data_IF_275952960197
#
_entry.id   IF_275952960197
#
_cell.length_a   1.000
_cell.length_b   1.000
_cell.length_c   1.000
_cell.angle_alpha   90.00
_cell.angle_beta   90.00
_cell.angle_gamma   90.00
#
_symmetry.space_group_name_H-M   'P 1'
#
loop_
_entity.id
_entity.type
_entity.pdbx_description
1 polymer ?
#
# COMPACT_ATOMS: atom_id res chain seq x y z
N UNK A 1 -31.79 15.58 46.51
CA UNK A 1 -31.41 15.37 44.67
C UNK A 1 -29.69 15.59 45.63
N UNK A 2 -29.25 13.96 44.80
CA UNK A 2 -27.79 13.98 45.22
C UNK A 2 -27.72 14.65 43.37
N UNK A 3 -26.77 15.46 43.28
CA UNK A 3 -26.12 16.02 41.94
C UNK A 3 -24.45 14.98 42.06
N UNK A 4 -25.08 13.91 41.14
CA UNK A 4 -24.17 13.33 40.50
C UNK A 4 -22.59 14.27 39.54
N UNK A 5 -21.83 14.55 39.67
CA UNK A 5 -20.50 15.23 39.21
C UNK A 5 -20.37 14.28 38.37
N UNK A 6 -20.71 14.83 36.87
CA UNK A 6 -19.51 14.36 35.84
C UNK A 6 -18.40 14.41 35.74
N UNK A 7 -17.45 13.27 36.11
CA UNK A 7 -15.78 13.50 36.05
C UNK A 7 -15.78 13.88 34.51
N UNK A 8 -15.27 15.56 34.69
CA UNK A 8 -14.53 15.91 33.43
C UNK A 8 -13.92 15.59 33.01
N UNK A 9 -13.88 14.40 31.82
CA UNK A 9 -12.90 14.15 31.03
C UNK A 9 -11.24 15.03 30.75
N UNK A 10 -10.30 14.96 31.86
CA UNK A 10 -8.77 15.38 31.32
C UNK A 10 -9.20 15.58 29.69
N UNK A 11 -8.47 16.66 29.22
CA UNK A 11 -8.86 17.20 27.67
C UNK A 11 -7.41 16.35 27.15
N UNK A 12 -7.63 15.73 26.02
CA UNK A 12 -6.60 15.02 25.73
C UNK A 12 -4.95 15.62 25.70
N UNK A 13 -4.34 14.66 26.46
CA UNK A 13 -3.06 15.35 26.79
C UNK A 13 -2.13 15.57 24.97
N UNK A 14 -1.70 16.61 25.09
CA UNK A 14 -0.75 16.95 24.18
C UNK A 14 0.35 16.32 23.91
N UNK A 15 0.43 15.83 22.54
CA UNK A 15 1.71 14.97 22.04
C UNK A 15 3.09 16.18 21.91
N UNK A 16 3.52 16.42 22.41
CA UNK A 16 4.94 16.87 22.20
C UNK A 16 6.30 16.33 22.15
N UNK A 17 7.00 16.69 22.10
CA UNK A 17 8.41 16.56 22.04
C UNK A 17 9.08 15.75 23.65
N UNK A 18 8.62 16.68 24.24
CA UNK A 18 8.40 16.61 25.65
C UNK A 18 7.94 15.50 26.59
N UNK A 19 7.10 15.49 26.05
CA UNK A 19 6.14 14.18 26.14
C UNK A 19 6.50 13.01 25.51
N UNK A 20 6.88 13.05 24.52
CA UNK A 20 7.36 11.43 24.12
C UNK A 20 8.57 11.49 24.39
N UNK A 21 9.69 11.83 25.09
CA UNK A 21 11.10 12.16 26.10
C UNK A 21 10.50 11.00 27.06
N UNK A 22 9.47 11.92 28.15
CA UNK A 22 9.22 11.47 29.30
C UNK A 22 8.52 9.99 29.18
N UNK A 23 7.66 9.62 27.71
CA UNK A 23 6.74 8.31 27.88
C UNK A 23 7.94 7.35 27.68
N UNK A 24 8.90 7.96 26.88
CA UNK A 24 10.00 6.70 26.46
C UNK A 24 11.03 6.18 27.60
N UNK A 25 10.86 7.29 28.73
CA UNK A 25 12.12 6.76 29.38
C UNK A 25 10.99 5.60 30.82
N UNK A 26 9.69 6.13 30.77
CA UNK A 26 8.29 5.02 31.67
C UNK A 26 8.28 4.21 30.63
N UNK A 27 8.83 3.55 29.43
CA UNK A 27 7.98 2.93 28.55
C UNK A 27 9.88 1.67 28.83
N UNK A 28 10.61 2.52 29.13
CA UNK A 28 11.93 1.60 29.25
C UNK A 28 12.64 1.61 27.86
N UNK A 29 12.12 2.24 26.86
CA UNK A 29 12.64 1.49 25.83
C UNK A 29 13.79 1.93 24.86
N UNK A 30 14.71 3.54 26.18
CA UNK A 30 16.30 3.27 25.69
C UNK A 30 16.94 1.80 26.26
N UNK A 31 16.24 1.01 27.09
CA UNK A 31 17.38 -0.34 27.64
C UNK A 31 17.73 -0.76 26.40
N UNK A 32 16.59 -0.97 25.19
CA UNK A 32 16.24 -1.19 23.85
C UNK A 32 17.40 -1.15 22.84
N UNK A 33 16.97 0.45 22.75
CA UNK A 33 18.33 0.98 21.76
C UNK A 33 19.42 0.99 22.33
N UNK A 34 19.61 0.94 23.33
CA UNK A 34 21.37 0.75 24.21
C UNK A 34 21.54 -0.84 23.64
N UNK A 35 20.86 -1.75 23.74
CA UNK A 35 21.42 -2.65 23.66
C UNK A 35 21.37 -3.04 21.59
N UNK A 36 20.29 -2.21 21.12
CA UNK A 36 20.77 -2.47 19.37
C UNK A 36 22.21 -1.81 19.29
N UNK A 37 22.31 -0.40 19.84
CA UNK A 37 23.13 0.34 19.23
C UNK A 37 24.24 0.79 19.72
N UNK A 38 24.23 0.47 20.89
CA UNK A 38 25.37 0.55 21.89
C UNK A 38 24.89 1.63 22.97
N UNK A 39 25.75 2.02 23.82
CA UNK A 39 25.64 3.24 24.92
C UNK A 39 25.49 4.92 23.95
N UNK A 40 25.48 5.33 24.64
CA UNK A 40 24.44 5.31 25.63
C UNK A 40 22.73 4.85 25.32
N UNK A 41 22.62 5.19 24.28
CA UNK A 41 20.87 4.15 24.04
C UNK A 41 19.74 5.28 23.93
N UNK A 42 20.41 6.64 24.53
CA UNK A 42 19.17 7.85 25.08
C UNK A 42 18.89 8.79 23.78
N UNK A 43 18.11 9.60 24.00
CA UNK A 43 17.34 10.43 23.09
C UNK A 43 18.96 11.43 22.57
N UNK A 44 19.08 11.63 21.48
CA UNK A 44 20.04 12.95 21.21
C UNK A 44 19.00 14.38 20.35
N UNK A 45 18.84 15.27 21.47
CA UNK A 45 18.09 16.50 21.07
C UNK A 45 16.82 16.22 20.99
N UNK A 46 16.03 16.81 19.98
CA UNK A 46 14.45 16.94 20.35
C UNK A 46 13.82 15.75 19.37
N UNK A 47 12.59 15.66 19.84
CA UNK A 47 11.50 14.06 19.30
C UNK A 47 11.38 15.72 17.40
N UNK A 48 10.79 15.05 16.85
CA UNK A 48 10.49 15.89 15.85
C UNK A 48 9.17 14.98 14.74
N UNK A 49 7.86 15.95 15.02
CA UNK A 49 6.80 15.31 14.50
C UNK A 49 7.16 15.50 13.15
N UNK A 50 6.63 14.74 12.48
CA UNK A 50 6.67 14.28 10.57
C UNK A 50 5.29 14.60 10.15
N UNK A 51 4.13 14.02 11.39
CA UNK A 51 3.04 13.82 10.82
C UNK A 51 2.10 13.62 11.84
N UNK A 52 1.04 14.16 12.27
CA UNK A 52 -0.12 14.42 12.92
C UNK A 52 -1.33 14.42 12.33
N UNK A 53 -1.94 13.29 12.84
CA UNK A 53 -3.59 13.54 12.44
C UNK A 53 -4.39 12.81 13.43
N UNK A 54 -5.42 12.53 13.46
CA UNK A 54 -6.73 11.86 14.29
C UNK A 54 -6.28 10.51 14.60
N UNK A 55 -6.26 9.68 13.58
CA UNK A 55 -5.57 8.02 13.40
C UNK A 55 -4.08 7.82 14.15
N UNK A 56 -3.38 8.74 13.85
CA UNK A 56 -1.76 8.11 13.99
C UNK A 56 -1.40 9.46 13.86
N UNK A 57 -0.06 9.53 14.42
CA UNK A 57 1.53 10.46 14.46
C UNK A 57 2.61 9.85 14.19
N UNK A 58 2.93 11.17 13.17
CA UNK A 58 4.74 10.17 13.00
C UNK A 58 5.65 11.03 13.44
N UNK A 59 7.09 10.25 14.53
CA UNK A 59 7.60 11.07 15.10
C UNK A 59 9.55 10.72 14.72
N UNK A 60 10.15 11.21 14.46
CA UNK A 60 11.90 11.04 14.26
C UNK A 60 12.07 11.37 15.62
N UNK A 61 13.20 10.59 15.77
CA UNK A 61 14.15 10.44 17.10
C UNK A 61 15.29 10.07 16.50
N UNK A 62 16.26 10.68 17.26
CA UNK A 62 17.67 10.60 17.04
C UNK A 62 18.56 9.93 18.41
N UNK A 63 18.55 8.85 18.28
CA UNK A 63 18.97 8.05 19.51
C UNK A 63 20.98 7.86 19.34
N UNK A 64 21.11 8.69 20.58
CA UNK A 64 23.08 8.53 20.51
C UNK A 64 23.34 7.09 20.96
N UNK A 65 24.14 6.35 19.91
CA UNK A 65 24.40 4.89 20.26
C UNK A 65 26.21 5.32 19.73
N UNK A 66 26.83 3.96 20.26
CA UNK A 66 28.09 3.64 19.98
C UNK A 66 29.00 4.10 18.42
N UNK A 67 27.89 4.16 17.62
CA UNK A 67 28.44 4.81 16.21
C UNK A 67 27.97 6.04 15.59
N UNK A 68 27.45 6.61 16.58
CA UNK A 68 27.10 8.15 16.36
C UNK A 68 25.27 8.19 16.05
N UNK A 69 24.77 8.99 15.76
CA UNK A 69 23.05 9.04 15.98
C UNK A 69 22.10 7.89 14.73
N UNK A 70 21.58 7.61 15.30
CA UNK A 70 20.43 6.54 14.96
C UNK A 70 19.21 6.68 14.32
N UNK A 71 19.02 7.35 13.41
CA UNK A 71 17.45 7.90 13.53
C UNK A 71 16.36 6.69 13.43
N UNK A 72 15.58 7.16 14.45
CA UNK A 72 14.08 6.00 14.78
C UNK A 72 13.21 6.58 14.41
N UNK A 73 12.13 6.28 13.87
CA UNK A 73 11.02 6.54 13.62
C UNK A 73 9.87 5.62 14.75
N UNK A 74 9.08 6.56 15.10
CA UNK A 74 7.95 6.29 16.10
C UNK A 74 6.66 6.55 15.04
N UNK A 75 5.81 5.57 15.29
CA UNK A 75 4.14 5.43 15.04
C UNK A 75 3.74 5.25 16.25
N UNK A 76 2.72 6.51 16.22
CA UNK A 76 1.62 6.26 17.76
C UNK A 76 0.56 6.03 17.05
N UNK A 77 -0.07 4.95 16.97
CA UNK A 77 -1.65 4.60 16.31
C UNK A 77 -2.71 4.49 17.75
N UNK A 78 -3.45 5.42 16.95
CA UNK A 78 -4.54 6.09 17.92
C UNK A 78 -5.53 5.20 18.05
N UNK A 79 -6.66 4.88 19.42
CA UNK A 79 -7.67 4.00 19.14
C UNK A 79 -8.28 3.96 17.65
N UNK A 80 -8.51 2.50 17.58
CA UNK A 80 -9.38 2.80 16.33
C UNK A 80 -10.60 2.28 16.17
N UNK A 81 -11.66 3.11 15.75
CA UNK A 81 -13.34 3.28 16.23
C UNK A 81 -13.84 1.53 15.10
N UNK A 82 -13.08 0.72 14.22
CA UNK A 82 -13.19 -0.18 13.98
C UNK A 82 -11.97 -1.70 13.19
N UNK A 83 -11.82 -2.73 13.54
CA UNK A 83 -11.20 -3.54 13.38
C UNK A 83 -10.62 -3.85 12.07
N UNK A 84 -11.58 -3.39 11.31
CA UNK A 84 -11.26 -3.02 9.57
C UNK A 84 -10.83 -1.73 9.33
N UNK A 85 -10.36 -0.80 9.86
CA UNK A 85 -9.93 0.53 9.73
C UNK A 85 -8.31 0.17 8.85
N UNK A 86 -8.22 1.48 8.19
CA UNK A 86 -6.51 1.58 7.96
C UNK A 86 -5.59 1.63 8.44
N UNK A 87 -5.88 2.20 9.66
CA UNK A 87 -4.94 2.69 11.00
C UNK A 87 -4.75 1.16 11.39
N UNK A 88 -5.73 0.54 11.80
CA UNK A 88 -5.83 -0.80 12.18
C UNK A 88 -5.22 -2.07 11.76
N UNK A 89 -4.95 -2.02 10.44
CA UNK A 89 -4.45 -3.03 9.90
C UNK A 89 -3.38 -2.48 9.58
N UNK A 90 -2.44 -1.41 9.37
CA UNK A 90 -1.30 -1.13 9.63
C UNK A 90 -0.53 -1.71 10.40
N UNK A 91 -1.34 -1.07 12.09
CA UNK A 91 -0.51 -1.44 13.04
C UNK A 91 -0.67 -2.44 12.87
N UNK A 92 -1.86 -3.76 12.85
CA UNK A 92 -1.38 -5.22 12.88
C UNK A 92 -0.25 -5.60 11.97
N UNK A 93 0.16 -4.86 10.69
CA UNK A 93 0.95 -5.08 9.92
C UNK A 93 2.94 -5.25 10.56
N UNK A 94 3.06 -3.98 11.62
CA UNK A 94 3.76 -3.97 12.31
C UNK A 94 4.05 -4.61 13.41
N UNK A 95 2.99 -4.44 14.08
CA UNK A 95 3.00 -5.78 15.58
C UNK A 95 2.96 -7.24 15.47
N UNK A 96 2.06 -7.67 14.58
CA UNK A 96 2.48 -8.96 13.70
C UNK A 96 2.56 -9.28 12.66
N UNK A 97 2.51 -9.28 10.73
CA UNK A 97 2.85 -8.69 10.18
C UNK A 97 4.54 -8.85 9.84
N UNK A 98 5.22 -8.05 10.77
CA UNK A 98 6.84 -7.69 10.83
C UNK A 98 7.23 -9.48 11.18
N UNK A 99 6.81 -10.07 11.81
CA UNK A 99 7.02 -11.49 12.20
C UNK A 99 7.42 -12.24 10.85
N UNK A 100 6.31 -12.16 10.27
CA UNK A 100 6.66 -12.89 9.03
C UNK A 100 7.29 -12.38 8.00
N UNK A 101 6.61 -10.74 7.36
CA UNK A 101 7.42 -10.49 6.06
C UNK A 101 8.39 -9.36 6.84
N UNK A 102 9.11 -9.72 8.43
CA UNK A 102 10.13 -8.00 8.35
C UNK A 102 11.13 -7.81 7.39
N UNK A 103 11.44 -8.76 6.53
CA UNK A 103 12.33 -8.82 5.89
C UNK A 103 12.53 -7.46 4.60
N UNK A 104 10.93 -7.22 4.62
CA UNK A 104 10.31 -5.88 3.40
C UNK A 104 9.34 -5.23 4.05
N UNK A 105 9.67 -5.21 5.27
CA UNK A 105 9.18 -4.05 6.08
C UNK A 105 10.32 -3.36 7.01
N UNK A 106 10.18 -2.00 7.83
CA UNK A 106 11.08 -1.63 8.47
C UNK A 106 11.22 -2.21 9.76
N UNK A 107 12.70 -2.24 10.38
CA UNK A 107 12.57 -3.22 11.23
C UNK A 107 11.73 -2.89 12.76
N UNK A 108 11.11 -3.69 13.44
CA UNK A 108 10.42 -3.14 14.22
C UNK A 108 11.37 -3.24 15.77
N UNK A 109 11.59 -2.33 16.40
CA UNK A 109 12.29 -2.60 17.45
C UNK A 109 11.88 -2.56 18.99
N UNK A 110 10.43 -1.84 18.85
CA UNK A 110 9.82 -2.23 20.19
C UNK A 110 8.23 -1.69 19.76
N UNK A 111 7.46 -2.08 20.17
CA UNK A 111 6.03 -2.47 20.55
C UNK A 111 5.30 -2.06 22.12
N UNK A 112 5.07 -1.33 22.17
CA UNK A 112 4.22 -0.88 23.30
C UNK A 112 2.74 -0.61 23.43
N UNK A 113 1.67 -1.76 23.81
CA UNK A 113 0.17 -1.44 23.41
C UNK A 113 -0.37 -0.64 24.58
N UNK A 114 -1.17 -0.18 24.08
CA UNK A 114 -2.10 0.72 25.63
C UNK A 114 -1.73 1.44 26.31
N UNK A 115 -0.45 2.78 25.45
CA UNK A 115 -0.12 3.70 26.21
C UNK A 115 -1.08 4.73 26.15
N UNK A 116 -1.33 5.53 27.41
CA UNK A 116 -1.96 6.52 27.35
C UNK A 116 -3.26 6.49 26.58
N UNK A 117 -4.85 6.16 26.84
CA UNK A 117 -5.86 6.13 26.42
C UNK A 117 -5.98 4.96 25.20
N UNK A 118 -4.92 3.68 25.08
CA UNK A 118 -5.38 2.75 24.37
C UNK A 118 -4.44 3.09 22.74
N UNK A 119 -3.67 3.96 23.25
CA UNK A 119 -2.61 4.15 21.62
C UNK A 119 -1.35 2.97 21.97
N UNK A 120 -1.14 2.24 20.56
CA UNK A 120 -0.01 1.82 20.24
C UNK A 120 1.23 2.64 20.09
N UNK A 121 2.10 2.04 20.75
CA UNK A 121 3.45 3.01 19.97
C UNK A 121 4.50 1.85 19.21
N UNK A 122 5.09 1.87 18.45
CA UNK A 122 5.76 1.32 17.54
C UNK A 122 7.07 1.70 17.26
N UNK A 123 8.25 1.33 17.58
CA UNK A 123 9.46 1.95 17.41
C UNK A 123 10.34 1.33 16.01
N UNK A 124 10.24 1.98 14.89
CA UNK A 124 11.20 0.88 13.41
C UNK A 124 12.08 1.86 13.34
N UNK A 125 12.88 0.80 12.16
CA UNK A 125 13.87 1.53 11.61
C UNK A 125 13.10 2.96 10.78
N UNK A 126 14.36 3.74 10.81
CA UNK A 126 14.01 5.00 9.30
C UNK A 126 14.88 4.13 8.10
N UNK A 127 13.79 3.99 7.22
CA UNK A 127 15.03 3.29 5.86
C UNK A 127 14.53 4.47 5.19
N UNK A 128 15.75 5.19 4.12
CA UNK A 128 16.01 6.19 3.54
C UNK A 128 15.01 6.34 2.10
N UNK A 129 14.01 6.62 1.94
CA UNK A 129 12.90 6.66 0.99
C UNK A 129 13.89 6.57 0.06
N UNK A 130 13.74 5.43 -1.22
CA UNK A 130 14.06 5.92 -2.46
C UNK A 130 13.84 7.00 -3.47
N UNK A 131 12.47 7.70 -3.32
CA UNK A 131 12.20 8.57 -4.29
C UNK A 131 13.17 10.24 -3.58
N UNK A 132 13.79 10.54 -4.84
CA UNK A 132 15.13 11.36 -4.56
C UNK A 132 15.96 11.25 -4.57
N UNK A 133 16.49 9.84 -4.34
CA UNK A 133 17.67 9.26 -4.40
C UNK A 133 18.06 8.79 -5.63
N UNK A 134 17.06 8.29 -6.63
CA UNK A 134 17.54 7.94 -8.12
C UNK A 134 16.41 8.66 -8.89
N UNK A 135 16.90 8.97 -10.30
CA UNK A 135 16.15 9.46 -11.37
C UNK A 135 15.39 8.27 -11.60
N UNK A 136 13.97 8.07 -11.22
CA UNK A 136 13.16 6.55 -11.29
C UNK A 136 13.19 6.71 -12.55
N UNK A 137 12.99 5.90 -13.29
CA UNK A 137 12.72 5.26 -14.70
C UNK A 137 12.10 3.99 -14.44
N UNK A 138 11.58 3.21 -15.80
CA UNK A 138 11.03 2.26 -15.98
C UNK A 138 11.94 1.01 -15.64
N UNK A 139 13.34 1.08 -16.27
CA UNK A 139 14.39 0.41 -15.70
C UNK A 139 14.30 -0.05 -14.58
N UNK A 140 14.15 0.59 -13.68
CA UNK A 140 14.36 0.34 -12.17
C UNK A 140 13.26 -0.71 -11.27
N UNK A 141 12.10 -0.62 -12.42
CA UNK A 141 11.10 -1.64 -12.13
C UNK A 141 12.06 -3.09 -11.79
N UNK A 142 12.92 -3.71 -12.57
CA UNK A 142 14.40 -4.94 -12.37
C UNK A 142 14.76 -4.85 -11.05
N UNK A 143 14.90 -3.45 -10.24
CA UNK A 143 15.58 -3.41 -9.43
C UNK A 143 14.46 -4.10 -7.92
N UNK A 144 13.14 -3.40 -8.63
CA UNK A 144 12.29 -3.46 -7.49
C UNK A 144 11.50 -4.97 -7.60
N UNK A 145 11.14 -5.48 -8.30
CA UNK A 145 10.23 -6.28 -8.69
C UNK A 145 10.67 -8.18 -8.01
N UNK A 146 12.10 -8.47 -7.64
CA UNK A 146 12.42 -9.58 -7.26
C UNK A 146 12.41 -9.70 -5.97
N UNK A 147 12.67 -8.39 -5.61
CA UNK A 147 12.28 -8.23 -3.63
C UNK A 147 9.88 -8.46 -3.96
N UNK A 148 9.81 -7.77 -4.53
CA UNK A 148 7.98 -7.76 -4.68
C UNK A 148 7.81 -9.34 -4.76
N UNK A 149 8.78 -10.24 -5.48
CA UNK A 149 8.73 -11.64 -6.11
C UNK A 149 8.18 -12.62 -4.59
N UNK A 150 9.84 -12.37 -4.04
CA UNK A 150 10.16 -12.90 -2.61
C UNK A 150 8.97 -12.99 -1.57
N UNK A 151 8.72 -11.57 -1.56
CA UNK A 151 7.55 -11.21 -0.51
C UNK A 151 6.33 -12.03 -0.39
N UNK A 152 5.91 -11.53 -1.84
CA UNK A 152 4.52 -12.61 -2.34
C UNK A 152 4.67 -13.93 -1.94
N UNK A 153 5.77 -14.27 -2.37
CA UNK A 153 6.08 -16.43 -2.11
C UNK A 153 5.70 -16.70 -0.93
N UNK A 154 6.52 -15.22 0.26
CA UNK A 154 6.19 -15.84 1.50
C UNK A 154 4.91 -16.46 2.15
N UNK A 155 3.68 -15.85 1.36
CA UNK A 155 2.37 -16.31 1.51
C UNK A 155 1.69 -16.75 0.92
N UNK A 156 2.17 -16.85 -0.57
CA UNK A 156 1.11 -17.58 -1.34
C UNK A 156 0.40 -18.78 -1.34
N UNK A 157 -0.55 -18.79 -1.57
CA UNK A 157 -1.42 -19.73 -1.60
C UNK A 157 -1.71 -20.48 -0.29
N UNK A 158 -1.43 -22.21 -0.28
CA UNK A 158 -1.18 -22.36 1.24
C UNK A 158 -0.25 -22.21 2.11
N UNK A 159 0.58 -21.51 1.78
CA UNK A 159 1.43 -21.26 2.28
C UNK A 159 1.29 -19.36 3.49
N UNK A 160 -0.03 -19.30 2.95
CA UNK A 160 -0.44 -18.35 4.11
C UNK A 160 -0.95 -18.96 5.33
N UNK A 161 -1.60 -20.13 4.85
CA UNK A 161 -2.70 -20.61 5.91
C UNK A 161 -1.60 -21.18 6.98
N UNK A 162 -0.16 -21.19 7.03
CA UNK A 162 0.79 -21.64 7.77
C UNK A 162 0.52 -20.41 9.05
N UNK A 163 0.38 -19.51 8.55
CA UNK A 163 0.01 -18.47 9.47
C UNK A 163 -0.87 -18.18 10.04
N UNK A 164 -1.59 -19.43 10.68
CA UNK A 164 -2.93 -19.35 11.48
C UNK A 164 -2.50 -18.74 12.22
N UNK A 165 -1.93 -18.00 13.63
CA UNK A 165 -1.58 -17.11 14.77
C UNK A 165 -1.03 -15.94 14.45
N UNK A 166 -0.63 -15.21 13.34
CA UNK A 166 0.28 -14.24 13.86
C UNK A 166 -0.73 -13.18 12.48
N UNK A 167 -1.24 -13.75 11.08
CA UNK A 167 -1.61 -13.46 9.99
C UNK A 167 -3.23 -13.83 9.74
N UNK A 168 -3.63 -14.57 9.78
CA UNK A 168 -5.01 -14.99 9.59
C UNK A 168 -5.85 -14.40 10.67
N UNK A 169 -5.85 -14.35 12.04
CA UNK A 169 -6.65 -13.69 12.79
C UNK A 169 -7.27 -12.32 12.77
N UNK A 170 -6.32 -11.40 11.91
CA UNK A 170 -6.42 -10.22 11.78
C UNK A 170 -6.88 -9.33 10.19
N UNK A 171 -5.78 -10.54 8.93
CA UNK A 171 -5.60 -10.31 7.74
C UNK A 171 -6.63 -9.72 6.79
N UNK A 172 -7.02 -8.92 6.66
CA UNK A 172 -8.31 -8.80 5.42
C UNK A 172 -7.79 -9.84 4.22
N UNK A 173 -9.19 -10.38 3.96
CA UNK A 173 -9.25 -10.93 3.10
C UNK A 173 -9.98 -10.56 1.71
N UNK A 174 -9.57 -10.88 0.22
CA UNK A 174 -10.18 -9.92 -0.68
C UNK A 174 -11.13 -10.18 -0.90
N UNK A 175 -11.82 -11.87 -0.79
CA UNK A 175 -12.79 -12.39 -1.54
C UNK A 175 -13.73 -12.84 -0.08
N UNK A 176 -13.11 -11.80 0.97
CA UNK A 176 -14.72 -11.93 2.25
C UNK A 176 -15.86 -11.30 1.76
N UNK A 177 -16.85 -11.75 2.55
CA UNK A 177 -17.85 -11.09 2.35
C UNK A 177 -18.25 -9.36 2.52
N UNK A 178 -17.51 -9.16 3.00
CA UNK A 178 -16.98 -7.52 3.52
C UNK A 178 -16.55 -6.95 2.16
N UNK A 179 -15.34 -7.41 1.90
CA UNK A 179 -14.87 -6.41 0.45
C UNK A 179 -15.66 -6.78 -0.75
N UNK A 180 -16.05 -8.35 -0.77
CA UNK A 180 -17.51 -8.44 -2.05
C UNK A 180 -18.56 -7.35 -1.63
N UNK A 181 -18.68 -7.03 -0.77
CA UNK A 181 -19.83 -5.78 -0.55
C UNK A 181 -19.09 -4.64 -1.16
N UNK A 182 -17.79 -4.29 -0.44
CA UNK A 182 -17.05 -2.78 -0.68
C UNK A 182 -16.88 -2.79 -2.52
N UNK A 183 -16.82 -4.18 -3.44
CA UNK A 183 -16.84 -4.01 -4.80
C UNK A 183 -17.57 -3.61 -5.62
N UNK A 184 -18.79 -4.24 -5.11
CA UNK A 184 -20.37 -4.20 -5.59
C UNK A 184 -20.48 -2.42 -5.79
N UNK A 185 -20.52 -1.93 -4.04
CA UNK A 185 -20.23 -0.77 -3.92
C UNK A 185 -19.13 0.06 -4.72
N UNK A 186 -17.92 -0.35 -5.42
CA UNK A 186 -17.24 0.18 -6.16
C UNK A 186 -17.98 0.32 -7.87
N UNK A 187 -18.32 -0.69 -8.14
CA UNK A 187 -18.99 -0.62 -9.38
C UNK A 187 -20.20 -0.05 -9.38
N UNK A 188 -21.27 0.47 -8.44
CA UNK A 188 -22.01 1.45 -8.20
C UNK A 188 -21.45 2.74 -8.32
N UNK A 189 -20.66 3.32 -8.08
CA UNK A 189 -19.99 4.15 -7.76
C UNK A 189 -19.24 4.90 -9.22
N UNK A 190 -18.38 3.69 -9.99
CA UNK A 190 -18.39 3.83 -10.75
C UNK A 190 -19.49 3.98 -11.75
N UNK A 191 -20.23 3.34 -11.94
CA UNK A 191 -21.24 3.91 -12.74
C UNK A 191 -22.29 5.08 -12.34
N UNK A 192 -22.36 5.73 -11.49
CA UNK A 192 -22.76 7.09 -11.41
C UNK A 192 -21.53 8.29 -11.38
N UNK A 193 -19.94 8.20 -12.00
CA UNK A 193 -19.21 8.53 -11.66
C UNK A 193 -19.21 8.87 -13.60
N UNK A 194 -19.10 8.16 -14.28
CA UNK A 194 -19.30 8.14 -15.73
C UNK A 194 -20.44 8.40 -16.47
N UNK A 195 -21.46 8.23 -15.56
CA UNK A 195 -22.57 8.98 -15.98
C UNK A 195 -22.61 10.23 -15.90
N UNK A 196 -22.03 10.95 -14.55
CA UNK A 196 -21.76 12.43 -14.45
C UNK A 196 -20.82 12.87 -15.20
N UNK A 197 -19.80 12.07 -15.65
CA UNK A 197 -18.95 12.83 -16.57
C UNK A 197 -19.39 13.26 -18.12
N UNK A 198 -20.49 12.51 -18.65
CA UNK A 198 -21.52 12.79 -19.24
C UNK A 198 -21.93 14.14 -19.58
N UNK A 199 -22.09 14.53 -18.35
CA UNK A 199 -22.66 15.64 -18.31
C UNK A 199 -21.60 17.13 -18.48
N UNK A 200 -20.50 16.59 -18.20
CA UNK A 200 -18.88 17.37 -18.37
C UNK A 200 -18.73 17.73 -19.86
N UNK A 201 -18.56 18.87 -20.48
CA UNK A 201 -18.32 19.00 -21.76
C UNK A 201 -17.11 18.19 -22.49
N UNK A 202 -15.86 18.46 -21.45
CA UNK A 202 -14.98 17.56 -22.10
C UNK A 202 -14.59 16.39 -22.32
N UNK A 203 -15.58 15.81 -21.06
CA UNK A 203 -15.57 14.61 -20.47
C UNK A 203 -16.28 13.82 -21.42
N UNK A 204 -17.30 14.28 -21.68
CA UNK A 204 -18.21 13.70 -22.61
C UNK A 204 -17.51 13.44 -23.67
N UNK A 205 -17.04 14.21 -24.70
CA UNK A 205 -16.24 14.57 -25.90
C UNK A 205 -15.36 13.20 -25.25
N UNK A 206 -14.14 12.65 -24.83
CA UNK A 206 -13.50 11.93 -24.47
C UNK A 206 -14.33 10.59 -24.13
N UNK A 207 -15.24 10.46 -23.79
CA UNK A 207 -15.83 8.64 -23.24
C UNK A 207 -17.21 8.75 -24.35
N UNK A 208 -17.61 9.60 -25.33
CA UNK A 208 -18.38 9.25 -25.92
C UNK A 208 -18.24 7.78 -26.80
N UNK A 209 -17.32 7.92 -27.69
CA UNK A 209 -17.08 6.62 -28.29
C UNK A 209 -17.17 5.31 -27.46
N UNK A 210 -16.66 4.57 -26.33
CA UNK A 210 -16.36 3.84 -25.90
C UNK A 210 -17.51 3.95 -24.47
N UNK A 211 -18.16 4.92 -23.69
CA UNK A 211 -19.35 4.77 -22.84
C UNK A 211 -19.96 3.73 -23.25
N UNK A 212 -20.53 3.31 -24.36
CA UNK A 212 -21.41 2.32 -24.01
C UNK A 212 -20.81 1.03 -23.72
N UNK A 213 -19.93 0.81 -24.34
CA UNK A 213 -19.11 -1.00 -23.98
C UNK A 213 -18.46 -0.63 -22.92
N UNK A 214 -17.97 0.58 -21.96
CA UNK A 214 -17.42 0.09 -20.84
C UNK A 214 -18.25 -0.11 -19.62
N UNK A 215 -19.92 0.79 -19.84
CA UNK A 215 -20.96 0.28 -19.06
C UNK A 215 -21.18 -1.35 -19.17
N UNK A 216 -21.49 -1.90 -20.36
CA UNK A 216 -21.54 -3.21 -20.35
C UNK A 216 -20.74 -4.50 -19.78
N UNK A 217 -19.28 -3.77 -19.98
CA UNK A 217 -17.89 -4.44 -19.42
C UNK A 217 -18.31 -4.14 -17.91
N UNK A 218 -18.40 -3.41 -16.93
CA UNK A 218 -18.77 -2.83 -15.81
C UNK A 218 -19.75 -3.86 -15.36
N UNK A 219 -20.94 -4.10 -16.24
CA UNK A 219 -21.87 -4.85 -15.17
C UNK A 219 -21.51 -6.16 -15.44
N UNK A 220 -20.51 -6.72 -15.88
CA UNK A 220 -19.97 -8.27 -15.51
C UNK A 220 -19.27 -7.80 -14.20
N UNK A 221 -18.96 -7.18 -13.52
CA UNK A 221 -18.15 -6.81 -12.43
C UNK A 221 -19.81 -7.63 -11.24
N UNK A 222 -18.84 -7.71 -10.01
CA UNK A 222 -17.89 -6.62 -9.39
C UNK A 222 -16.55 -7.77 -9.67
N UNK A 223 -15.93 -9.15 -9.91
CA UNK A 223 -14.90 -10.09 -10.29
C UNK A 223 -15.05 -10.15 -11.55
N UNK A 224 -14.18 -9.66 -12.15
CA UNK A 224 -14.35 -9.83 -13.80
C UNK A 224 -13.53 -10.68 -14.19
N UNK A 225 -12.55 -11.12 -13.65
CA UNK A 225 -11.80 -12.51 -13.81
C UNK A 225 -11.35 -13.26 -12.72
N UNK A 226 -12.18 -14.56 -13.00
CA UNK A 226 -11.87 -15.82 -11.28
C UNK A 226 -10.06 -16.23 -11.79
N UNK A 227 -9.71 -16.09 -13.29
CA UNK A 227 -8.57 -16.48 -13.18
C UNK A 227 -7.27 -15.99 -12.50
N UNK A 228 -7.79 -14.34 -11.88
CA UNK A 228 -6.31 -13.95 -11.09
C UNK A 228 -6.66 -14.10 -9.85
N UNK A 229 -7.60 -15.14 -9.31
CA UNK A 229 -7.75 -15.81 -7.69
C UNK A 229 -7.00 -16.83 -7.87
N UNK A 230 -7.33 -18.26 -9.04
CA UNK A 230 -7.26 -19.33 -9.15
C UNK A 230 -5.33 -19.14 -9.65
N UNK A 231 -4.82 -18.11 -10.48
CA UNK A 231 -3.50 -17.89 -10.44
C UNK A 231 -2.73 -17.63 -9.11
N UNK A 232 -3.30 -17.11 -8.28
CA UNK A 232 -2.62 -17.34 -7.06
C UNK A 232 -2.88 -15.87 -6.44
N UNK A 233 -3.10 -15.90 -4.75
CA UNK A 233 -3.00 -14.97 -4.04
C UNK A 233 -1.85 -15.03 -2.80
N UNK A 234 -1.77 -13.94 -2.57
CA UNK A 234 -0.44 -13.53 -1.13
C UNK A 234 -1.21 -12.19 -0.50
N UNK A 235 -0.41 -12.24 0.96
CA UNK A 235 -0.59 -11.18 1.71
C UNK A 235 0.39 -9.91 0.77
N UNK A 236 -0.72 -8.83 0.03
CA UNK A 236 -0.02 -7.75 -1.48
C UNK A 236 -0.13 -6.47 -0.01
N UNK A 237 1.09 -5.37 -0.45
CA UNK A 237 1.08 -4.20 -0.19
C UNK A 237 -0.61 -3.74 -0.34
N UNK A 238 -0.95 -3.48 -1.46
CA UNK A 238 -2.06 -2.85 -2.41
C UNK A 238 -1.67 -1.71 -2.71
N UNK A 239 -0.41 -0.48 -2.35
CA UNK A 239 -1.02 0.55 -2.78
C UNK A 239 0.53 1.03 -3.10
N UNK A 240 1.63 0.03 -3.81
CA UNK A 240 2.86 0.33 -4.06
C UNK A 240 3.18 1.20 -5.29
N UNK A 241 3.81 2.36 -4.39
CA UNK A 241 4.20 3.13 -5.26
C UNK A 241 5.53 3.46 -4.80
N UNK A 242 6.57 4.33 -5.64
CA UNK A 242 7.86 4.67 -5.41
C UNK A 242 8.18 5.56 -3.99
N UNK A 243 7.02 6.11 -3.45
CA UNK A 243 6.76 7.22 -2.52
C UNK A 243 6.57 5.78 -1.26
N UNK A 244 6.51 4.89 -1.68
CA UNK A 244 6.07 3.77 -0.01
C UNK A 244 7.36 2.54 -0.73
N UNK A 245 8.74 2.81 -0.84
CA UNK A 245 9.26 2.60 -0.65
C UNK A 245 11.01 2.59 -0.14
N UNK A 246 11.63 2.17 0.63
CA UNK A 246 13.07 2.39 1.22
C UNK A 246 13.97 1.59 0.86
N UNK A 247 15.20 1.97 0.80
CA UNK A 247 16.32 1.21 0.91
C UNK A 247 17.62 1.90 1.51
N UNK A 248 18.70 1.11 1.78
CA UNK A 248 19.51 1.42 2.27
C UNK A 248 20.82 2.15 1.24
N UNK A 249 20.64 1.23 0.15
CA UNK A 249 21.65 1.31 -0.82
C UNK A 249 20.78 1.42 -2.65
N UNK A 250 20.57 1.93 -2.96
CA UNK A 250 20.59 2.23 -4.62
C UNK A 250 21.22 1.72 -5.60
N UNK A 251 21.96 0.71 -5.74
CA UNK A 251 22.77 0.56 -6.41
C UNK A 251 22.12 -0.01 -7.85
N UNK A 252 22.38 0.64 -9.43
CA UNK A 252 21.64 0.31 -10.73
C UNK A 252 21.37 -1.23 -11.17
N UNK A 253 22.69 -1.77 -10.94
CA UNK A 253 22.48 -2.90 -11.30
C UNK A 253 22.36 -4.05 -10.73
N UNK A 254 21.80 -3.87 -9.29
CA UNK A 254 21.57 -5.10 -8.56
C UNK A 254 19.83 -4.81 -7.87
N UNK A 255 19.48 -6.20 -7.73
CA UNK A 255 18.09 -5.85 -7.13
C UNK A 255 18.38 -5.14 -5.51
N UNK A 256 17.27 -4.43 -5.15
CA UNK A 256 17.29 -3.74 -3.84
C UNK A 256 16.61 -4.72 -2.81
N UNK A 257 17.19 -4.41 -1.83
CA UNK A 257 16.73 -4.58 -0.01
C UNK A 257 15.42 -3.85 -0.05
N UNK A 258 14.44 -4.30 -0.45
CA UNK A 258 13.44 -2.92 -0.40
C UNK A 258 12.44 -3.16 0.68
N UNK A 259 12.46 -2.27 1.34
CA UNK A 259 11.64 -2.39 2.97
C UNK A 259 10.02 -1.48 2.10
N UNK A 260 8.83 -2.12 1.86
CA UNK A 260 8.07 -1.47 1.89
C UNK A 260 7.19 -0.27 3.06
N UNK A 261 6.67 0.72 3.07
CA UNK A 261 6.13 1.46 3.88
C UNK A 261 4.53 1.71 3.80
N UNK A 262 4.33 2.35 4.35
CA UNK A 262 2.71 2.62 4.47
C UNK A 262 1.67 1.18 4.27
N UNK A 263 0.99 0.43 5.27
CA UNK A 263 1.14 -0.84 4.96
C UNK A 263 -0.74 -1.23 5.06
N UNK A 264 -0.98 0.14 5.00
CA UNK A 264 -2.79 0.44 5.46
C UNK A 264 -3.45 -0.63 4.55
N UNK A 265 -3.06 -0.62 3.28
CA UNK A 265 -3.84 -1.15 3.01
C UNK A 265 -3.81 -2.69 2.15
N UNK A 266 -2.62 -3.59 3.01
CA UNK A 266 -2.35 -4.87 3.50
C UNK A 266 -3.43 -5.99 3.25
N UNK A 267 -3.87 -7.08 2.54
CA UNK A 267 -4.51 -7.83 2.60
C UNK A 267 -4.23 -8.86 1.55
N UNK A 268 -4.92 -10.41 2.32
CA UNK A 268 -4.62 -11.30 0.88
C UNK A 268 -5.77 -11.41 -0.09
N UNK A 269 -5.02 -11.39 -0.70
CA UNK A 269 -5.50 -11.05 -2.60
C UNK A 269 -4.64 -11.12 -3.68
N UNK A 270 -5.04 -11.05 -4.93
CA UNK A 270 -4.79 -11.86 -6.19
C UNK A 270 -3.34 -10.97 -6.00
N UNK A 271 -2.03 -11.62 -6.40
CA UNK A 271 -0.38 -11.23 -6.17
C UNK A 271 -0.78 -10.52 -7.33
N UNK A 272 -1.06 -10.35 -8.19
CA UNK A 272 -0.75 -9.35 -9.65
C UNK A 272 -1.06 -7.80 -9.31
N UNK A 273 -2.23 -7.94 -8.24
CA UNK A 273 -2.82 -7.07 -8.21
C UNK A 273 -1.35 -5.65 -7.76
N UNK A 274 -0.52 -6.00 -6.57
CA UNK A 274 0.57 -4.99 -6.35
C UNK A 274 1.35 -4.75 -7.92
N UNK A 275 1.72 -5.84 -8.64
CA UNK A 275 2.60 -5.63 -9.92
C UNK A 275 2.03 -4.69 -10.92
N UNK A 276 0.85 -4.22 -11.09
CA UNK A 276 -0.14 -2.97 -11.89
C UNK A 276 -0.01 -2.06 -10.78
N UNK A 277 -0.28 -2.75 -9.55
CA UNK A 277 -0.20 -0.74 -8.83
C UNK A 277 1.29 -0.20 -9.57
N UNK A 278 2.35 -0.84 -9.07
CA UNK A 278 3.68 -0.44 -8.91
C UNK A 278 3.93 -0.07 -10.49
N UNK A 279 3.60 -0.67 -11.76
CA UNK A 279 3.78 -0.05 -12.80
C UNK A 279 3.30 0.59 -13.45
N UNK A 280 1.31 0.26 -13.64
CA UNK A 280 0.52 1.50 -14.01
C UNK A 280 0.43 2.86 -13.13
N UNK A 281 0.66 2.80 -11.58
CA UNK A 281 0.37 4.27 -11.13
C UNK A 281 1.25 4.90 -12.39
N UNK A 282 2.72 4.23 -11.95
CA UNK A 282 4.19 5.17 -12.22
C UNK A 282 3.52 5.83 -13.64
N UNK A 283 3.35 4.79 -14.77
CA UNK A 283 3.24 5.36 -16.09
C UNK A 283 2.25 6.40 -16.30
N UNK A 284 0.88 6.08 -15.42
CA UNK A 284 -0.33 7.34 -15.60
C UNK A 284 0.35 8.66 -15.39
N UNK A 285 1.28 8.85 -14.68
CA UNK A 285 1.60 10.24 -14.26
C UNK A 285 3.21 10.36 -14.99
N UNK A 286 3.54 9.28 -16.46
CA UNK A 286 4.83 9.70 -16.43
C UNK A 286 4.45 9.72 -18.37
N UNK A 287 4.08 10.44 -18.88
CA UNK A 287 3.81 10.76 -20.27
C UNK A 287 4.73 10.40 -21.19
N UNK A 288 6.14 10.92 -20.85
CA UNK A 288 7.51 10.61 -21.75
C UNK A 288 7.59 8.86 -22.12
N UNK A 289 6.71 8.19 -20.91
CA UNK A 289 6.63 6.50 -21.27
C UNK A 289 6.28 5.79 -22.23
N UNK A 290 4.63 6.84 -22.60
CA UNK A 290 3.76 6.34 -23.41
C UNK A 290 3.63 5.51 -24.63
N UNK A 291 4.95 5.92 -25.29
CA UNK A 291 5.37 5.01 -26.26
C UNK A 291 5.64 3.52 -26.28
N UNK A 292 6.62 3.60 -25.21
CA UNK A 292 7.28 1.91 -24.34
C UNK A 292 6.05 1.62 -23.54
N UNK A 293 5.48 2.23 -23.04
CA UNK A 293 4.61 1.58 -22.27
C UNK A 293 3.83 -0.16 -22.19
N UNK A 294 3.52 -0.22 -23.71
CA UNK A 294 3.43 -2.24 -23.99
C UNK A 294 4.41 -3.04 -23.83
N UNK A 295 5.55 -2.16 -24.09
CA UNK A 295 6.70 -3.71 -24.06
C UNK A 295 7.36 -3.09 -22.04
N UNK A 296 6.58 -2.37 -21.50
CA UNK A 296 7.22 -2.16 -19.87
C UNK A 296 6.41 -3.43 -19.57
N UNK A 297 4.98 -2.94 -19.44
CA UNK A 297 4.10 -3.92 -18.83
C UNK A 297 4.13 -5.36 -19.27
N UNK A 298 5.07 -5.30 -20.43
CA UNK A 298 5.33 -7.05 -21.40
C UNK A 298 5.94 -7.48 -20.76
N UNK A 299 7.21 -7.09 -20.26
CA UNK A 299 8.69 -7.26 -19.71
C UNK A 299 8.76 -6.85 -18.01
N UNK A 300 7.78 -6.41 -17.60
CA UNK A 300 7.86 -6.28 -16.04
C UNK A 300 6.62 -7.37 -15.84
N UNK A 301 5.71 -8.31 -16.41
CA UNK A 301 4.86 -9.21 -16.14
C UNK A 301 5.49 -10.50 -16.38
N UNK A 302 6.68 -10.42 -16.97
CA UNK A 302 7.73 -11.91 -17.60
C UNK A 302 8.79 -11.68 -16.24
N UNK A 303 9.13 -10.23 -15.96
CA UNK A 303 9.88 -10.53 -14.90
C UNK A 303 9.39 -10.89 -13.79
N UNK A 304 8.17 -10.76 -13.41
CA UNK A 304 7.76 -10.76 -12.15
C UNK A 304 7.42 -12.26 -12.25
N UNK A 305 6.73 -13.31 -12.97
CA UNK A 305 6.49 -14.29 -13.11
C UNK A 305 8.01 -15.66 -13.23
N UNK A 306 9.02 -14.58 -13.34
CA UNK A 306 9.83 -15.54 -13.69
C UNK A 306 10.99 -15.43 -12.39
N UNK A 307 10.53 -14.13 -11.73
CA UNK A 307 11.16 -14.27 -10.21
C UNK A 307 10.04 -14.96 -9.50
N UNK A 308 8.82 -15.03 -9.32
CA UNK A 308 7.85 -16.15 -8.85
C UNK A 308 8.42 -17.43 -9.21
N UNK A 309 8.63 -17.80 -10.41
CA UNK A 309 9.35 -19.17 -10.66
C UNK A 309 10.62 -19.82 -9.46
N UNK A 310 11.07 -18.35 -9.20
CA UNK A 310 12.63 -18.35 -8.43
C UNK A 310 12.00 -19.86 -7.47
N UNK A 311 10.82 -19.60 -6.57
CA UNK A 311 9.96 -19.35 -5.32
C UNK A 311 9.53 -20.73 -5.33
N UNK A 312 8.90 -21.94 -6.54
CA UNK A 312 8.38 -22.80 -7.38
C UNK A 312 6.79 -22.20 -7.46
N UNK A 313 6.70 -20.92 -7.70
CA UNK A 313 5.08 -20.42 -8.08
C UNK A 313 5.35 -20.41 -9.58
N UNK A 314 4.27 -20.88 -10.31
CA UNK A 314 4.19 -20.82 -11.92
C UNK A 314 3.12 -20.38 -11.91
N UNK A 315 2.76 -20.10 -13.26
CA UNK A 315 1.29 -19.43 -13.74
C UNK A 315 1.05 -20.09 -14.53
N UNK A 316 -0.02 -20.63 -15.28
CA UNK A 316 -0.31 -21.64 -15.75
C UNK A 316 -1.53 -20.68 -17.28
N UNK A 317 -1.25 -19.20 -17.15
CA UNK A 317 -1.70 -18.23 -17.77
C UNK A 317 -0.47 -17.31 -18.11
N UNK A 318 -0.51 -16.82 -19.48
CA UNK A 318 0.20 -16.07 -20.09
C UNK A 318 0.84 -14.83 -18.95
N UNK A 319 1.53 -14.22 -19.02
CA UNK A 319 1.97 -13.30 -17.61
C UNK A 319 1.75 -11.69 -18.08
N UNK A 320 1.45 -11.47 -19.05
CA UNK A 320 0.56 -9.81 -19.80
C UNK A 320 -0.62 -10.35 -19.52
N UNK A 321 -1.23 -11.54 -20.49
CA UNK A 321 -2.77 -11.93 -19.85
C UNK A 321 -3.21 -11.21 -18.40
N UNK A 322 -2.41 -11.92 -17.56
CA UNK A 322 -2.47 -12.02 -16.14
C UNK A 322 -2.28 -10.31 -16.04
N UNK A 323 -1.21 -9.50 -16.20
CA UNK A 323 -1.21 -8.25 -16.03
C UNK A 323 -2.17 -7.32 -16.38
N UNK A 324 -2.93 -7.93 -17.55
CA UNK A 324 -4.10 -7.10 -18.18
C UNK A 324 -5.34 -7.37 -17.62
N UNK A 325 -5.34 -8.77 -17.20
CA UNK A 325 -6.52 -9.23 -16.40
C UNK A 325 -6.86 -7.81 -15.03
N UNK A 326 -5.36 -7.92 -14.18
CA UNK A 326 -5.10 -6.99 -13.01
C UNK A 326 -5.56 -5.87 -12.78
N UNK A 327 -5.28 -5.49 -14.16
CA UNK A 327 -5.40 -3.70 -14.83
C UNK A 327 -6.45 -3.49 -14.60
N UNK A 328 -7.38 -4.14 -15.75
CA UNK A 328 -8.68 -4.20 -16.24
C UNK A 328 -9.45 -4.60 -14.46
N UNK A 329 -9.44 -4.94 -13.95
CA UNK A 329 -10.28 -5.33 -12.64
C UNK A 329 -10.04 -4.32 -11.27
N UNK A 330 -8.31 -3.73 -11.63
CA UNK A 330 -8.20 -2.35 -10.38
C UNK A 330 -8.28 -1.47 -10.89
N UNK A 331 -8.51 -1.31 -12.39
CA UNK A 331 -8.98 0.14 -13.10
C UNK A 331 -11.00 -0.04 -12.70
N UNK A 332 -11.86 -0.69 -12.95
CA UNK A 332 -13.08 -0.46 -12.43
C UNK A 332 -12.91 -1.09 -10.82
N UNK A 333 -12.30 -0.98 -10.01
CA UNK A 333 -13.08 -1.40 -8.58
C UNK A 333 -12.17 0.25 -7.95
N UNK A 334 -11.15 1.10 -8.39
CA UNK A 334 -10.61 2.35 -7.73
C UNK A 334 -10.35 3.39 -8.97
N UNK A 335 -9.20 3.13 -10.07
CA UNK A 335 -8.29 3.94 -10.38
C UNK A 335 -9.09 5.01 -11.53
N UNK A 336 -10.22 4.23 -12.16
CA UNK A 336 -11.51 4.96 -13.13
C UNK A 336 -12.09 5.83 -12.71
N UNK A 337 -12.85 5.87 -11.26
CA UNK A 337 -13.73 6.65 -10.46
C UNK A 337 -12.60 8.03 -10.19
N UNK A 338 -11.90 7.45 -9.63
CA UNK A 338 -10.60 8.54 -8.75
C UNK A 338 -10.38 9.37 -10.28
N UNK A 339 -9.84 8.81 -10.90
CA UNK A 339 -9.55 10.00 -12.39
C UNK A 339 -10.45 11.04 -12.98
N UNK A 340 -12.21 10.08 -12.95
CA UNK A 340 -12.49 11.14 -13.49
C UNK A 340 -13.55 12.20 -12.49
N UNK A 341 -13.33 11.77 -11.21
CA UNK A 341 -13.80 12.45 -10.07
C UNK A 341 -12.85 13.87 -10.24
N UNK A 342 -11.53 13.28 -9.93
CA UNK A 342 -10.80 14.66 -10.07
C UNK A 342 -10.68 15.09 -11.06
N UNK A 343 -10.93 15.12 -12.20
CA UNK A 343 -11.43 15.23 -13.62
C UNK A 343 -12.36 16.34 -13.43
N UNK A 344 -13.42 16.05 -13.11
CA UNK A 344 -14.66 17.01 -12.87
C UNK A 344 -14.64 18.31 -12.10
N UNK A 345 -13.79 17.66 -10.62
CA UNK A 345 -13.53 18.74 -9.79
C UNK A 345 -12.03 19.68 -10.66
N UNK A 346 -11.23 19.47 -11.74
CA UNK A 346 -10.86 20.57 -12.15
C UNK A 346 -9.38 20.00 -11.50
N UNK A 347 -8.77 18.51 -10.69
CA UNK A 347 -7.77 18.76 -10.25
C UNK A 347 -7.00 17.84 -10.93
N UNK A 348 -7.27 17.18 -11.78
CA UNK A 348 -6.56 16.40 -12.97
C UNK A 348 -7.03 16.89 -14.42
N UNK A 349 -5.61 16.94 -15.26
CA UNK A 349 -5.99 16.64 -16.77
C UNK A 349 -6.76 15.88 -17.68
N UNK A 350 -7.28 16.26 -18.59
CA UNK A 350 -8.21 14.75 -19.20
C UNK A 350 -7.54 13.99 -19.81
N UNK A 351 -5.92 14.50 -20.43
CA UNK A 351 -5.69 13.49 -20.55
C UNK A 351 -4.80 11.89 -19.93
N UNK A 352 -5.04 11.79 -18.23
CA UNK A 352 -4.96 10.76 -17.81
C UNK A 352 -6.10 9.84 -18.22
N UNK A 353 -7.27 10.78 -18.01
CA UNK A 353 -9.01 9.92 -18.17
C UNK A 353 -8.82 9.38 -19.63
N UNK A 354 -7.77 9.95 -20.72
CA UNK A 354 -8.57 9.43 -22.29
C UNK A 354 -7.44 8.34 -22.09
N UNK A 355 -6.38 8.07 -21.52
CA UNK A 355 -5.46 7.34 -21.49
C UNK A 355 -5.96 5.50 -21.01
N UNK A 356 -6.24 6.18 -19.81
CA UNK A 356 -6.50 5.12 -19.13
C UNK A 356 -8.50 4.69 -20.07
N UNK A 357 -9.36 5.37 -20.60
CA UNK A 357 -10.23 4.80 -21.12
C UNK A 357 -9.75 3.73 -22.18
N UNK A 358 -8.93 4.57 -23.24
CA UNK A 358 -8.32 3.87 -24.07
C UNK A 358 -7.70 2.54 -23.84
N UNK A 359 -6.68 2.36 -22.74
CA UNK A 359 -6.36 1.06 -22.27
C UNK A 359 -7.06 0.44 -22.09
N UNK A 360 -7.83 0.64 -21.40
CA UNK A 360 -9.50 -0.47 -20.71
C UNK A 360 -10.16 -0.83 -21.59
N UNK A 361 -10.51 -0.05 -22.35
CA UNK A 361 -11.31 -0.70 -23.55
C UNK A 361 -10.98 -1.64 -24.77
N UNK A 362 -9.37 -0.89 -25.04
CA UNK A 362 -8.40 -1.97 -25.54
C UNK A 362 -8.15 -3.40 -24.93
N UNK A 363 -8.22 -3.12 -23.44
CA UNK A 363 -7.65 -4.64 -23.28
C UNK A 363 -9.00 -5.48 -22.56
N UNK A 364 -9.87 -4.82 -22.70
CA UNK A 364 -11.45 -5.31 -21.89
C UNK A 364 -11.60 -6.13 -23.64
N UNK A 365 -11.50 -5.54 -24.48
CA UNK A 365 -11.83 -6.17 -26.27
C UNK A 365 -11.00 -7.50 -26.30
N UNK A 366 -9.76 -7.36 -26.10
CA UNK A 366 -8.53 -8.25 -25.66
C UNK A 366 -9.02 -9.43 -25.42
N UNK A 367 -9.53 -9.21 -23.99
CA UNK A 367 -9.67 -10.15 -22.87
C UNK A 367 -11.32 -11.22 -23.18
N UNK A 368 -12.15 -10.21 -23.92
CA UNK A 368 -13.46 -10.63 -24.08
C UNK A 368 -14.15 -10.91 -23.29
N UNK A 369 -13.94 -9.52 -22.44
CA UNK A 369 -15.29 -9.05 -21.39
C UNK A 369 -16.40 -9.02 -22.17
N UNK A 370 -16.33 -7.88 -22.96
CA UNK A 370 -18.20 -7.72 -23.47
C UNK A 370 -17.98 -7.49 -25.21
#
# INVERSE_FOLDING_TARGET
GAATSAAQANPPQEINGRYIAETCEKLGVFRRFRELFGPPGTLHGDAACLKDSFKSSIWLLNIAGKAGRKPVVLKIFKPASSPSSLNEIEKNMYVHGSKVLGEFMPAVYSVHPDVHGGSTWVFMEFVPPVKGRVDFSPKHFDNIIPALARMHAVTHNERFFRFDETLMPWMPMYHSAEFYAQRLQAVESLNESLTKAMNHPELKEMLAADYAYLKRCLRKGPDYFPELTESGQSVIHNDLQTVNMGCEQVKENEPWAIRFLDWEGARYAPCWFDLVNLVAVFLTYRSEWRQEEDDIFAHTGNLYAHEMGKHGITFGIDPLTLFKMAYVQRTFEKSLAMHLNWAMQGRSKGAIVTNTVARLTRWCKELGLA
#
